data_IF_692084089828
#
_entry.id   IF_692084089828
#
_cell.length_a   1.000
_cell.length_b   1.000
_cell.length_c   1.000
_cell.angle_alpha   90.00
_cell.angle_beta   90.00
_cell.angle_gamma   90.00
#
_symmetry.space_group_name_H-M   'P 1'
#
loop_
_entity.id
_entity.type
_entity.pdbx_description
1 polymer ?
#
# COMPACT_ATOMS: atom_id res chain seq x y z
N UNK A 1 23.77 12.04 28.86
CA UNK A 1 23.79 10.71 28.06
C UNK A 1 22.41 10.71 27.91
N UNK A 2 21.89 10.39 26.46
CA UNK A 2 20.73 9.53 26.35
C UNK A 2 20.49 8.51 26.32
N UNK A 3 19.50 7.84 27.11
CA UNK A 3 19.54 6.96 27.18
C UNK A 3 18.80 6.01 26.75
N UNK A 4 19.57 4.82 25.44
CA UNK A 4 19.11 4.21 24.70
C UNK A 4 17.97 2.79 25.39
N UNK A 5 16.69 3.34 24.90
CA UNK A 5 15.47 2.86 25.07
C UNK A 5 16.25 1.19 24.67
N UNK A 6 16.63 0.55 25.05
CA UNK A 6 16.55 -0.96 24.85
C UNK A 6 15.70 -1.62 23.67
N UNK A 7 15.57 -1.81 22.77
CA UNK A 7 14.80 -2.75 21.65
C UNK A 7 14.57 -4.07 22.18
N UNK A 8 13.19 -3.98 22.95
CA UNK A 8 12.78 -5.11 23.75
C UNK A 8 11.87 -5.91 22.66
N UNK A 9 11.29 -7.16 23.44
CA UNK A 9 10.70 -8.44 22.73
C UNK A 9 9.19 -7.27 22.22
N UNK A 10 8.63 -6.52 22.63
CA UNK A 10 7.76 -5.79 22.63
C UNK A 10 7.80 -4.92 21.59
N UNK A 11 8.67 -4.67 21.40
CA UNK A 11 8.49 -3.36 19.80
C UNK A 11 9.27 -4.35 18.68
N UNK A 12 9.85 -5.43 18.62
CA UNK A 12 9.52 -6.22 17.31
C UNK A 12 7.72 -6.99 17.13
N UNK A 13 7.42 -7.14 18.29
CA UNK A 13 5.98 -7.55 18.38
C UNK A 13 5.05 -6.58 17.34
N UNK A 14 5.77 -5.02 18.09
CA UNK A 14 4.56 -4.47 17.49
C UNK A 14 5.05 -4.07 15.81
N UNK A 15 6.54 -4.23 15.66
CA UNK A 15 7.11 -3.95 13.87
C UNK A 15 6.62 -5.25 13.63
N UNK A 16 6.49 -6.08 13.59
CA UNK A 16 5.73 -7.43 13.26
C UNK A 16 4.00 -7.14 12.68
N UNK A 17 3.06 -6.55 13.66
CA UNK A 17 1.79 -6.29 13.37
C UNK A 17 1.66 -5.07 12.25
N UNK A 18 2.51 -4.59 12.13
CA UNK A 18 3.06 -3.61 11.27
C UNK A 18 3.15 -3.89 9.85
N UNK A 19 4.29 -5.11 9.66
CA UNK A 19 4.67 -5.94 8.88
C UNK A 19 3.48 -7.10 8.18
N UNK A 20 2.53 -7.25 9.52
CA UNK A 20 1.68 -8.31 9.07
C UNK A 20 0.43 -7.66 8.49
N UNK A 21 0.31 -5.75 8.29
CA UNK A 21 -1.22 -5.41 8.08
C UNK A 21 -0.12 -4.72 6.63
N UNK A 22 0.70 -4.51 6.34
CA UNK A 22 1.34 -3.95 4.84
C UNK A 22 1.37 -5.49 4.23
N UNK A 23 1.38 -6.59 4.61
CA UNK A 23 1.36 -7.73 3.96
C UNK A 23 -0.32 -8.12 3.46
N UNK A 24 -0.72 -7.69 4.46
CA UNK A 24 -2.07 -8.10 4.17
C UNK A 24 -3.15 -6.99 3.25
N UNK A 25 -2.79 -5.66 2.99
CA UNK A 25 -3.00 -4.74 2.36
C UNK A 25 -2.68 -5.49 0.61
N UNK A 26 -1.28 -5.73 0.77
CA UNK A 26 -0.47 -6.06 -0.93
C UNK A 26 -1.23 -6.76 -1.08
N UNK A 27 -1.74 -8.50 -0.53
CA UNK A 27 -2.11 -9.32 -0.48
C UNK A 27 -3.64 -9.55 -1.16
N UNK A 28 -3.93 -8.57 -0.62
CA UNK A 28 -5.56 -8.18 -1.07
C UNK A 28 -6.14 -7.22 -2.58
N UNK A 29 -4.85 -6.52 -3.01
CA UNK A 29 -4.36 -5.53 -3.90
C UNK A 29 -4.10 -6.52 -5.40
N UNK A 30 -2.80 -7.66 -5.13
CA UNK A 30 -1.82 -8.49 -5.83
C UNK A 30 -3.48 -9.65 -6.11
N UNK A 31 -3.42 -9.76 -5.47
CA UNK A 31 -4.34 -11.11 -5.43
C UNK A 31 -6.15 -11.31 -5.90
N UNK A 32 -6.61 -10.58 -4.55
CA UNK A 32 -8.19 -10.45 -4.64
C UNK A 32 -8.70 -9.57 -5.24
N UNK A 33 -8.44 -8.28 -5.18
CA UNK A 33 -8.91 -7.55 -6.21
C UNK A 33 -8.54 -7.89 -7.94
N UNK A 34 -7.40 -8.34 -8.56
CA UNK A 34 -6.66 -8.52 -9.51
C UNK A 34 -8.19 -9.59 -10.07
N UNK A 35 -8.03 -10.74 -9.10
CA UNK A 35 -9.17 -12.04 -9.59
C UNK A 35 -10.62 -11.28 -9.87
N UNK A 36 -10.77 -10.15 -9.12
CA UNK A 36 -12.28 -9.59 -9.41
C UNK A 36 -12.00 -8.70 -10.29
N UNK A 37 -11.34 -8.13 -10.77
CA UNK A 37 -11.15 -7.32 -12.18
C UNK A 37 -11.14 -8.22 -12.99
N UNK A 38 -10.32 -8.99 -13.71
CA UNK A 38 -9.89 -9.84 -15.05
C UNK A 38 -11.08 -11.17 -14.94
N UNK A 39 -11.86 -11.78 -13.67
CA UNK A 39 -12.56 -12.86 -13.83
C UNK A 39 -14.21 -12.43 -13.55
N UNK A 40 -14.43 -11.79 -12.75
CA UNK A 40 -15.80 -11.56 -12.21
C UNK A 40 -16.00 -10.13 -12.91
N UNK A 41 -15.30 -9.57 -13.33
CA UNK A 41 -15.62 -8.13 -13.78
C UNK A 41 -15.36 -8.36 -15.23
N UNK A 42 -14.55 -9.29 -15.50
CA UNK A 42 -14.40 -9.13 -17.59
C UNK A 42 -13.16 -8.46 -17.63
N UNK A 43 -12.51 -7.55 -17.01
CA UNK A 43 -12.10 -6.43 -17.24
C UNK A 43 -10.33 -7.47 -18.11
N UNK A 44 -9.96 -6.62 -19.00
CA UNK A 44 -8.46 -6.91 -19.72
C UNK A 44 -7.39 -7.22 -18.60
N UNK A 45 -6.84 -8.02 -18.53
CA UNK A 45 -5.83 -8.11 -17.67
C UNK A 45 -4.60 -6.89 -17.61
N UNK A 46 -4.58 -6.52 -18.50
CA UNK A 46 -3.59 -5.21 -18.81
C UNK A 46 -3.95 -4.04 -17.96
N UNK A 47 -5.20 -3.74 -17.31
CA UNK A 47 -5.69 -3.11 -16.40
C UNK A 47 -4.76 -3.05 -15.13
N UNK A 48 -4.88 -4.35 -14.29
CA UNK A 48 -4.20 -4.68 -13.21
C UNK A 48 -2.72 -4.73 -13.47
N UNK A 49 -2.26 -5.22 -14.23
CA UNK A 49 -0.58 -4.89 -14.66
C UNK A 49 -0.39 -3.66 -14.77
N UNK A 50 -0.99 -2.47 -15.50
CA UNK A 50 -0.74 -1.34 -15.65
C UNK A 50 -0.87 -0.69 -13.63
N UNK A 51 -2.00 -1.22 -12.94
CA UNK A 51 -2.24 -0.59 -11.97
C UNK A 51 -0.99 -1.26 -11.21
N UNK A 52 -0.42 -2.59 -11.44
CA UNK A 52 1.12 -2.86 -10.62
C UNK A 52 2.11 -2.10 -11.05
N UNK A 53 2.07 -2.02 -12.20
CA UNK A 53 3.30 -1.21 -12.98
C UNK A 53 3.73 0.07 -12.37
N UNK A 54 2.30 0.85 -12.67
CA UNK A 54 2.08 2.39 -11.95
C UNK A 54 3.00 2.12 -10.26
N UNK A 55 2.72 0.61 -9.30
CA UNK A 55 3.00 0.82 -8.16
C UNK A 55 4.39 0.71 -8.02
N UNK A 56 5.07 0.40 -8.79
CA UNK A 56 6.66 -0.42 -9.00
C UNK A 56 7.08 1.01 -9.43
N UNK A 57 6.89 1.77 -10.20
CA UNK A 57 7.26 3.14 -10.60
C UNK A 57 6.87 4.05 -9.08
N UNK A 58 6.47 3.91 -8.60
CA UNK A 58 6.59 4.65 -7.12
C UNK A 58 7.55 4.24 -6.12
N UNK A 59 7.91 2.85 -6.48
CA UNK A 59 8.75 2.30 -5.60
C UNK A 59 10.46 2.74 -5.74
N UNK A 60 10.16 3.52 -6.92
CA UNK A 60 11.72 4.26 -6.92
C UNK A 60 11.94 5.31 -6.49
N UNK A 61 10.46 5.82 -5.66
CA UNK A 61 11.08 6.83 -4.43
C UNK A 61 11.45 6.09 -3.29
N UNK A 62 11.62 4.81 -2.76
CA UNK A 62 12.01 4.26 -1.50
C UNK A 62 13.62 4.90 -1.12
N UNK A 63 14.62 4.87 -2.02
CA UNK A 63 15.55 5.76 -1.70
C UNK A 63 15.49 6.86 -1.15
N UNK A 64 14.71 8.12 -1.75
CA UNK A 64 14.57 9.32 -1.10
C UNK A 64 14.02 9.44 -0.01
N UNK A 65 13.09 8.65 0.49
CA UNK A 65 12.08 8.35 1.99
C UNK A 65 13.30 7.58 2.91
N UNK A 66 13.96 6.61 2.85
CA UNK A 66 14.86 6.38 3.77
C UNK A 66 16.01 7.30 4.14
N UNK A 67 16.81 7.72 2.91
CA UNK A 67 17.35 8.73 3.20
C UNK A 67 16.72 10.15 3.86
N UNK A 68 15.40 10.45 3.65
CA UNK A 68 14.70 11.61 4.64
C UNK A 68 14.73 11.38 6.12
N UNK A 69 14.16 9.70 6.42
CA UNK A 69 14.27 9.66 7.65
C UNK A 69 15.39 9.27 8.58
N UNK A 70 16.45 9.01 7.79
CA UNK A 70 17.79 8.93 8.67
C UNK A 70 18.20 10.35 8.86
N UNK A 71 18.11 11.35 7.98
CA UNK A 71 18.25 12.43 8.57
C UNK A 71 17.72 12.93 9.57
N UNK A 72 16.39 12.85 9.36
CA UNK A 72 15.43 13.28 10.79
C UNK A 72 15.64 12.45 12.04
N UNK A 73 16.38 11.65 12.19
CA UNK A 73 16.69 10.21 13.34
C UNK A 73 15.42 9.83 13.79
N UNK A 74 14.16 10.09 13.33
CA UNK A 74 13.13 9.47 14.36
C UNK A 74 11.94 8.46 12.87
N UNK A 75 12.12 7.46 12.91
CA UNK A 75 11.50 6.63 12.04
C UNK A 75 10.47 6.17 11.68
N UNK A 76 9.56 6.63 13.00
CA UNK A 76 7.96 6.30 13.80
C UNK A 76 6.87 7.17 12.93
N UNK A 77 7.08 8.40 12.69
CA UNK A 77 6.27 9.26 11.61
C UNK A 77 5.98 8.60 10.35
N UNK A 78 7.27 8.41 9.86
CA UNK A 78 7.53 7.68 8.60
C UNK A 78 6.82 6.58 8.33
N UNK A 79 6.63 5.90 9.48
CA UNK A 79 6.09 4.05 9.69
C UNK A 79 4.47 4.80 9.59
N UNK A 80 4.20 5.55 10.36
CA UNK A 80 2.63 5.55 11.04
C UNK A 80 2.23 6.56 9.13
N UNK A 81 2.94 7.39 8.77
CA UNK A 81 2.46 8.03 7.50
C UNK A 81 2.34 7.07 6.72
N UNK A 82 3.33 6.53 6.25
CA UNK A 82 3.22 5.31 5.27
C UNK A 82 1.85 4.21 5.38
N UNK A 83 1.91 3.76 6.64
CA UNK A 83 0.24 2.91 6.69
C UNK A 83 -0.73 3.80 6.68
N UNK A 84 -0.70 4.93 6.75
CA UNK A 84 -1.83 5.93 6.78
C UNK A 84 -1.83 5.95 5.05
N UNK A 85 -1.48 6.07 4.26
CA UNK A 85 -1.56 6.31 3.01
C UNK A 85 -1.61 4.69 2.27
N UNK A 86 -1.02 3.89 2.97
CA UNK A 86 -0.97 1.93 2.22
C UNK A 86 -2.85 1.68 2.64
N UNK A 87 -3.53 2.34 4.20
CA UNK A 87 -4.47 1.70 4.25
C UNK A 87 -5.92 2.79 3.18
N UNK A 88 -5.27 3.96 2.83
CA UNK A 88 -6.34 5.00 2.64
C UNK A 88 -6.37 4.48 1.08
N UNK A 89 -4.80 4.17 0.55
CA UNK A 89 -4.82 3.70 -1.04
C UNK A 89 -5.56 2.20 -1.40
N UNK A 90 -5.37 1.68 0.09
CA UNK A 90 -5.98 0.33 -0.34
C UNK A 90 -7.28 0.15 -0.47
N UNK A 91 -7.89 0.74 0.26
CA UNK A 91 -9.36 1.31 0.83
C UNK A 91 -9.58 1.95 -0.28
N UNK A 92 -8.88 2.84 -1.18
CA UNK A 92 -9.65 3.50 -2.20
C UNK A 92 -9.43 2.62 -3.54
N UNK A 93 -8.24 1.57 -3.62
CA UNK A 93 -8.49 0.56 -4.50
C UNK A 93 -9.34 -0.68 -4.71
N UNK A 94 -10.20 -0.72 -2.96
CA UNK A 94 -10.97 -2.09 -3.12
C UNK A 94 -12.82 -1.03 -3.42
N UNK A 95 -12.91 0.39 -3.02
CA UNK A 95 -13.79 0.64 -3.36
C UNK A 95 -13.77 1.27 -4.93
N UNK A 96 -12.45 1.23 -5.47
CA UNK A 96 -12.65 1.53 -6.85
C UNK A 96 -13.43 0.41 -7.72
N UNK A 97 -12.51 -0.48 -7.48
CA UNK A 97 -12.88 -1.38 -7.99
C UNK A 97 -14.28 -2.47 -7.86
N UNK A 98 -15.21 -1.88 -6.58
CA UNK A 98 -16.60 -2.10 -6.25
C UNK A 98 -17.21 -1.35 -7.24
N UNK A 99 -16.99 -0.06 -7.73
CA UNK A 99 -17.63 0.90 -8.41
C UNK A 99 -17.42 0.45 -10.26
N UNK A 100 -16.66 0.11 -10.07
CA UNK A 100 -16.33 -0.87 -11.93
C UNK A 100 -17.17 -1.57 -12.05
N UNK A 101 -18.04 -2.20 -11.15
CA UNK A 101 -19.32 -2.96 -11.36
C UNK A 101 -20.22 -2.10 -12.23
N UNK A 102 -20.37 -0.75 -11.49
CA UNK A 102 -21.76 0.29 -12.43
C UNK A 102 -20.88 1.14 -13.06
N UNK A 103 -19.79 1.87 -12.96
CA UNK A 103 -19.40 2.76 -13.82
C UNK A 103 -17.49 2.42 -14.05
N UNK A 104 -17.17 1.75 -15.05
CA UNK A 104 -16.07 1.35 -15.46
C UNK A 104 -15.19 2.53 -15.40
N UNK A 105 -15.44 3.83 -15.66
CA UNK A 105 -14.48 4.52 -16.17
C UNK A 105 -14.27 5.49 -14.86
N UNK A 106 -15.74 5.67 -14.14
CA UNK A 106 -15.02 6.55 -12.97
C UNK A 106 -14.64 5.14 -11.57
N UNK A 107 -14.24 4.25 -11.76
CA UNK A 107 -13.83 3.30 -11.31
C UNK A 107 -12.02 3.14 -11.21
N UNK A 108 -12.02 3.31 -12.68
CA UNK A 108 -10.80 3.09 -13.12
C UNK A 108 -9.88 4.24 -12.60
N UNK A 109 -10.67 5.45 -12.80
CA UNK A 109 -9.84 6.85 -12.52
C UNK A 109 -9.67 6.86 -11.14
N UNK A 110 -10.30 5.95 -10.65
CA UNK A 110 -10.16 6.22 -8.89
C UNK A 110 -9.05 5.26 -8.53
N UNK A 111 -9.27 3.86 -9.22
CA UNK A 111 -8.11 3.21 -9.34
C UNK A 111 -7.00 3.20 -9.17
N UNK A 112 -6.87 4.34 -10.09
CA UNK A 112 -5.15 5.18 -10.79
C UNK A 112 -4.51 6.41 -10.00
N UNK A 113 -5.45 6.83 -9.06
CA UNK A 113 -5.17 7.87 -7.79
C UNK A 113 -5.48 7.64 -6.68
N UNK A 114 -5.82 6.52 -6.24
CA UNK A 114 -5.58 5.45 -5.10
C UNK A 114 -4.64 4.74 -4.79
#
# INVERSE_FOLDING_TARGET
>A
MKTTSDFGWFSIFRLGLVQAMLGAVVVLTTSTLNRVMVVELALPALLPGLLVALHYAVQTSRPRMGFGSDIGGRRTPWVVGGMVVLALGGLGGAVATAWMASDRTAGIALAVLS
#
